data_IF_971544558018
#
_entry.id   IF_971544558018
#
_cell.length_a   1.000
_cell.length_b   1.000
_cell.length_c   1.000
_cell.angle_alpha   90.00
_cell.angle_beta   90.00
_cell.angle_gamma   90.00
#
_symmetry.space_group_name_H-M   'P 1'
#
loop_
_entity.id
_entity.type
_entity.pdbx_description
1 polymer ?
#
# COMPACT_ATOMS: atom_id res chain seq x y z
N UNK A 1 4.09 23.96 -4.97
CA UNK A 1 3.66 24.01 -6.01
C UNK A 1 4.12 22.56 -5.59
N UNK A 2 5.21 22.01 -5.48
CA UNK A 2 6.37 20.90 -5.47
C UNK A 2 5.58 19.46 -4.64
N UNK A 3 5.28 20.08 -3.51
CA UNK A 3 4.49 19.26 -2.23
C UNK A 3 2.71 18.68 -2.60
N UNK A 4 2.56 19.71 -3.10
CA UNK A 4 0.79 19.19 -3.67
C UNK A 4 0.91 18.72 -4.81
N UNK A 5 1.74 18.28 -6.18
CA UNK A 5 2.25 17.49 -6.72
C UNK A 5 2.56 16.28 -6.86
N UNK A 6 3.25 16.15 -5.64
CA UNK A 6 3.99 14.87 -4.89
C UNK A 6 2.99 14.20 -4.07
N UNK A 7 2.44 14.78 -3.53
CA UNK A 7 0.91 14.56 -2.80
C UNK A 7 0.06 13.94 -3.81
N UNK A 8 -0.33 14.15 -4.93
CA UNK A 8 -1.09 13.51 -5.93
C UNK A 8 -0.49 12.79 -6.55
N UNK A 9 0.62 12.52 -6.90
CA UNK A 9 1.35 11.17 -7.42
C UNK A 9 1.14 10.23 -6.53
N UNK A 10 1.71 10.56 -4.98
CA UNK A 10 1.09 9.49 -3.97
C UNK A 10 -0.09 8.78 -4.35
N UNK A 11 -1.24 9.86 -3.95
CA UNK A 11 -2.70 9.25 -3.89
C UNK A 11 -3.03 8.42 -5.41
N UNK A 12 -2.01 8.30 -6.82
CA UNK A 12 -2.27 8.01 -7.40
C UNK A 12 -1.72 6.43 -7.34
N UNK A 13 -0.35 6.35 -7.02
CA UNK A 13 -0.03 5.68 -6.54
C UNK A 13 -0.32 4.59 -5.81
N UNK A 14 -0.82 5.03 -5.03
CA UNK A 14 -1.91 4.10 -3.50
C UNK A 14 -2.85 3.59 -3.89
N UNK A 15 -3.71 4.15 -5.22
CA UNK A 15 -4.63 3.75 -6.17
C UNK A 15 -4.45 2.53 -7.03
N UNK A 16 -3.18 3.03 -7.28
CA UNK A 16 -2.55 1.88 -7.89
C UNK A 16 -2.29 0.34 -7.53
N UNK A 17 -1.55 0.91 -6.52
CA UNK A 17 -0.70 -0.72 -6.13
C UNK A 17 -1.80 -1.04 -4.85
N UNK A 18 -2.88 -0.09 -4.32
CA UNK A 18 -4.24 -0.93 -3.99
C UNK A 18 -4.77 -2.07 -5.03
N UNK A 19 -4.85 -1.22 -6.51
CA UNK A 19 -5.98 -2.08 -7.24
C UNK A 19 -5.57 -3.66 -7.57
N UNK A 20 -3.93 -3.38 -7.93
CA UNK A 20 -3.04 -4.53 -7.92
C UNK A 20 -3.14 -5.97 -7.17
N UNK A 21 -2.65 -5.18 -5.74
CA UNK A 21 -2.88 -5.91 -5.02
C UNK A 21 -4.12 -7.00 -4.62
N UNK A 22 -5.55 -6.38 -5.05
CA UNK A 22 -6.68 -7.05 -4.69
C UNK A 22 -6.40 -8.06 -6.07
N UNK A 23 -6.35 -7.46 -7.70
CA UNK A 23 -6.10 -8.21 -8.65
C UNK A 23 -5.42 -9.68 -8.20
N UNK A 24 -4.35 -8.92 -8.04
CA UNK A 24 -3.45 -10.55 -7.77
C UNK A 24 -3.51 -11.41 -7.02
N UNK A 25 -4.38 -10.96 -5.42
CA UNK A 25 -5.01 -11.97 -4.91
C UNK A 25 -6.11 -12.47 -5.58
N UNK A 26 -6.75 -11.92 -5.89
CA UNK A 26 -8.24 -12.76 -6.96
C UNK A 26 -7.20 -13.68 -7.83
N UNK A 27 -6.92 -13.54 -8.63
CA UNK A 27 -6.11 -14.64 -9.53
C UNK A 27 -5.05 -14.93 -9.17
N UNK A 28 -4.50 -15.14 -7.99
CA UNK A 28 -3.79 -16.29 -7.57
C UNK A 28 -4.79 -17.41 -6.98
N UNK A 29 -5.95 -17.39 -6.62
CA UNK A 29 -6.67 -18.13 -6.01
C UNK A 29 -6.44 -19.64 -6.81
N UNK A 30 -5.94 -19.25 -7.98
CA UNK A 30 -6.21 -21.07 -9.19
C UNK A 30 -4.45 -21.48 -9.22
N UNK A 31 -3.75 -20.89 -8.27
CA UNK A 31 -2.29 -21.29 -8.88
C UNK A 31 -1.98 -22.35 -7.51
N UNK A 32 -1.64 -23.74 -8.07
CA UNK A 32 -1.24 -25.15 -7.02
C UNK A 32 0.31 -25.31 -6.98
N UNK A 33 1.36 -24.03 -7.73
CA UNK A 33 2.78 -24.52 -7.80
C UNK A 33 3.32 -23.65 -6.52
N UNK A 34 3.83 -24.46 -5.87
CA UNK A 34 4.64 -23.26 -4.78
C UNK A 34 5.68 -22.32 -5.45
N UNK A 35 6.51 -22.69 -6.39
CA UNK A 35 7.50 -21.73 -7.16
C UNK A 35 6.79 -20.45 -7.49
N UNK A 36 5.40 -20.22 -7.79
CA UNK A 36 4.49 -19.49 -8.48
C UNK A 36 4.12 -18.52 -7.02
N UNK A 37 3.95 -18.79 -5.84
CA UNK A 37 3.42 -18.22 -4.79
C UNK A 37 4.62 -17.54 -4.28
N UNK A 38 6.19 -18.30 -4.53
CA UNK A 38 7.20 -17.40 -3.98
C UNK A 38 7.10 -15.99 -4.77
N UNK A 39 6.92 -15.88 -5.92
CA UNK A 39 6.99 -15.17 -7.09
C UNK A 39 5.70 -13.72 -6.75
N UNK A 40 4.49 -14.18 -6.30
CA UNK A 40 3.29 -14.00 -5.97
C UNK A 40 3.77 -12.88 -4.49
N UNK A 41 4.52 -13.80 -3.74
CA UNK A 41 4.89 -13.13 -2.15
C UNK A 41 5.64 -11.84 -2.72
N UNK A 42 6.81 -12.25 -3.26
CA UNK A 42 7.74 -10.92 -3.86
C UNK A 42 7.29 -9.93 -4.32
N UNK A 43 6.24 -10.22 -5.25
CA UNK A 43 5.57 -8.90 -6.07
C UNK A 43 4.49 -8.33 -4.93
N UNK A 44 3.80 -8.97 -4.01
CA UNK A 44 3.21 -8.64 -3.04
C UNK A 44 3.16 -7.45 -2.30
N UNK A 45 4.86 -8.28 -1.59
CA UNK A 45 6.03 -7.43 -1.06
C UNK A 45 6.51 -6.33 -1.67
N UNK A 46 6.88 -6.21 -2.48
CA UNK A 46 7.82 -4.77 -3.69
C UNK A 46 5.75 -3.87 -3.62
N UNK A 47 4.99 -4.45 -3.69
CA UNK A 47 3.88 -3.36 -3.86
C UNK A 47 3.55 -2.78 -2.70
N UNK A 48 3.62 -3.60 -1.70
CA UNK A 48 3.18 -3.58 0.00
C UNK A 48 4.23 -2.21 0.17
N UNK A 49 5.48 -2.41 -0.52
CA UNK A 49 6.56 -1.39 0.01
C UNK A 49 6.50 0.12 -0.28
N UNK A 50 5.78 0.46 -1.46
CA UNK A 50 5.75 1.61 -2.16
C UNK A 50 4.47 1.69 -1.70
N UNK A 51 3.62 1.08 -0.90
CA UNK A 51 2.35 1.92 -0.62
C UNK A 51 2.15 1.82 0.84
N UNK A 52 3.14 1.78 1.50
CA UNK A 52 3.96 2.33 2.79
C UNK A 52 4.89 3.78 2.60
N UNK A 53 5.25 3.53 1.31
CA UNK A 53 6.34 4.74 1.60
C UNK A 53 5.37 6.38 0.98
N UNK A 54 4.59 5.69 0.49
CA UNK A 54 3.26 6.91 0.29
C UNK A 54 2.38 7.18 1.45
N UNK A 55 2.31 6.00 1.56
CA UNK A 55 0.95 6.59 2.71
C UNK A 55 2.14 7.34 4.24
N UNK A 56 3.36 7.05 4.10
CA UNK A 56 4.02 7.83 5.06
C UNK A 56 4.11 9.31 4.71
N UNK A 57 4.60 9.11 3.52
CA UNK A 57 4.18 10.64 3.07
C UNK A 57 3.21 11.39 3.05
N UNK A 58 1.77 10.70 2.37
CA UNK A 58 0.13 11.50 3.34
C UNK A 58 0.29 11.83 4.40
N UNK A 59 0.34 10.56 5.52
CA UNK A 59 0.63 11.06 7.22
C UNK A 59 1.19 12.50 7.68
N UNK A 60 3.02 12.17 6.87
CA UNK A 60 3.64 13.79 6.98
C UNK A 60 2.46 15.08 7.11
N UNK A 61 2.30 14.62 5.61
CA UNK A 61 1.61 16.12 5.19
C UNK A 61 0.77 16.50 5.57
N UNK A 62 -0.63 15.11 6.31
CA UNK A 62 -1.56 15.73 6.78
C UNK A 62 -2.05 17.02 7.80
N UNK A 63 -2.61 17.81 7.54
CA UNK A 63 -2.95 19.04 8.20
C UNK A 63 -4.04 18.17 9.57
N UNK A 64 -4.02 18.48 10.93
CA UNK A 64 -4.80 18.04 11.52
C UNK A 64 -4.53 16.48 12.12
N UNK A 65 -3.87 16.88 13.87
CA UNK A 65 -3.74 15.73 14.37
C UNK A 65 -4.83 14.74 14.65
N UNK A 66 -5.91 14.85 14.13
CA UNK A 66 -7.27 13.87 14.15
C UNK A 66 -6.90 13.30 12.99
N UNK A 67 -6.93 13.29 12.16
CA UNK A 67 -7.13 12.79 10.39
C UNK A 67 -5.34 12.48 10.64
N UNK A 68 -4.12 12.81 11.51
CA UNK A 68 -3.32 12.08 11.12
C UNK A 68 -3.07 10.96 11.99
N UNK A 69 -3.94 11.01 13.19
CA UNK A 69 -3.68 9.52 13.72
C UNK A 69 -4.75 8.72 13.41
N UNK A 70 -5.76 9.17 12.53
CA UNK A 70 -6.80 7.94 11.82
C UNK A 70 -5.96 7.44 10.63
N UNK A 71 -5.13 8.10 9.78
CA UNK A 71 -4.52 7.26 8.67
C UNK A 71 -3.22 6.75 9.32
N UNK A 72 -2.67 7.13 10.80
CA UNK A 72 -1.95 6.15 11.24
C UNK A 72 -2.18 4.79 11.36
N UNK A 73 -3.43 4.76 12.03
CA UNK A 73 -4.11 3.54 12.89
C UNK A 73 -4.75 3.02 11.54
N UNK A 74 -4.79 3.51 10.43
CA UNK A 74 -4.92 2.49 9.09
C UNK A 74 -3.90 1.66 8.57
N UNK A 75 -2.78 3.02 8.49
CA UNK A 75 -2.03 2.34 8.23
C UNK A 75 -1.20 1.22 8.73
N UNK A 76 -1.28 1.56 9.88
CA UNK A 76 -0.80 0.06 11.18
C UNK A 76 -1.72 -1.07 11.11
N UNK A 77 -2.79 -1.09 10.83
CA UNK A 77 -3.54 -2.18 10.79
C UNK A 77 -3.27 -3.01 9.62
N UNK A 78 -3.18 -1.92 8.41
CA UNK A 78 -2.56 -3.00 7.34
C UNK A 78 -1.35 -3.55 7.10
N UNK A 79 -0.33 -2.76 7.74
CA UNK A 79 0.75 -3.26 7.19
C UNK A 79 1.43 -4.08 8.68
N UNK A 80 1.03 -4.09 9.82
CA UNK A 80 1.39 -4.69 10.89
C UNK A 80 0.37 -5.73 11.45
N UNK A 81 -0.62 -6.34 10.44
CA UNK A 81 -1.72 -7.41 10.91
C UNK A 81 -1.11 -8.30 11.14
N UNK A 82 -1.30 -8.81 11.98
CA UNK A 82 -0.66 -10.13 13.02
C UNK A 82 -1.66 -11.27 12.17
N UNK A 83 -0.15 -11.99 11.46
CA UNK A 83 -0.73 -13.51 11.25
C UNK A 83 -0.84 -14.29 12.50
#
# INVERSE_FOLDING_TARGET
MDHEMELKGCFRRIKNCAIELFSTMEEDMEIDDEDSWDLVGRDIRLKATFLYIDLSRVIACCEGEEHKKALTALANRFFVSHG
#
